data_IF_135812643025
#
_entry.id   IF_135812643025
#
_cell.length_a   1.000
_cell.length_b   1.000
_cell.length_c   1.000
_cell.angle_alpha   90.00
_cell.angle_beta   90.00
_cell.angle_gamma   90.00
#
_symmetry.space_group_name_H-M   'P 1'
#
loop_
_entity.id
_entity.type
_entity.pdbx_description
1 polymer ?
#
# COMPACT_ATOMS: atom_id res chain seq x y z
N UNK A 1 -7.12 -9.60 -6.07
CA UNK A 1 -6.92 -8.28 -6.44
C UNK A 1 -5.47 -8.30 -6.75
N UNK A 2 -5.19 -7.35 -7.47
CA UNK A 2 -4.14 -7.89 -8.11
C UNK A 2 -2.95 -6.58 -6.99
N UNK A 3 -1.53 -7.26 -7.27
CA UNK A 3 -1.22 -6.58 -6.75
C UNK A 3 -0.87 -4.62 -6.96
N UNK A 4 -0.88 -4.59 -8.21
CA UNK A 4 -0.73 -2.90 -8.59
C UNK A 4 -1.96 -2.39 -8.03
N UNK A 5 -3.06 -2.59 -7.82
CA UNK A 5 -4.44 -2.50 -7.26
C UNK A 5 -3.89 -1.77 -6.18
N UNK A 6 -3.60 -2.68 -5.30
CA UNK A 6 -3.34 -2.93 -3.45
C UNK A 6 -1.93 -2.18 -3.62
N UNK A 7 -1.05 -1.96 -4.13
CA UNK A 7 -0.66 -0.80 -4.47
C UNK A 7 -0.78 0.53 -4.44
N UNK A 8 -1.68 0.81 -5.14
CA UNK A 8 -2.30 2.27 -5.98
C UNK A 8 -2.73 2.45 -4.41
N UNK A 9 -3.85 1.83 -4.15
CA UNK A 9 -4.78 2.03 -2.99
C UNK A 9 -4.12 2.27 -1.51
N UNK A 10 -2.71 1.77 -1.47
CA UNK A 10 -2.47 1.79 -0.43
C UNK A 10 -1.42 3.28 -0.23
N UNK A 11 -0.74 3.44 -1.86
CA UNK A 11 -0.06 5.15 -1.96
C UNK A 11 -1.19 5.96 -1.53
N UNK A 12 -2.25 5.99 -2.54
CA UNK A 12 -3.55 6.75 -2.61
C UNK A 12 -3.84 7.48 -1.12
N UNK A 13 -4.17 6.56 -0.20
CA UNK A 13 -4.73 6.27 1.05
C UNK A 13 -3.66 7.31 1.96
N UNK A 14 -2.67 7.35 1.39
CA UNK A 14 -1.46 7.90 2.25
C UNK A 14 -0.85 9.27 1.84
N UNK A 15 -1.55 9.83 0.62
CA UNK A 15 -0.88 10.73 -0.14
C UNK A 15 -1.94 11.50 -0.40
N UNK A 16 -1.18 12.68 -0.26
CA UNK A 16 -2.53 14.59 -1.10
C UNK A 16 -1.62 14.61 -2.16
N UNK A 17 -2.38 14.41 -3.15
CA UNK A 17 -1.95 15.02 -4.11
C UNK A 17 -1.47 16.23 -4.95
N UNK A 18 -2.60 16.61 -4.42
CA UNK A 18 -2.46 18.38 -4.23
C UNK A 18 -1.45 19.47 -3.99
N UNK A 19 -1.05 18.62 -2.74
CA UNK A 19 0.20 19.20 -2.33
C UNK A 19 1.25 18.44 -2.41
N UNK A 20 1.40 17.58 -3.34
CA UNK A 20 2.34 16.20 -3.10
C UNK A 20 3.03 15.51 -1.69
N UNK A 21 1.88 15.81 -0.65
CA UNK A 21 2.44 15.01 0.56
C UNK A 21 2.78 13.72 0.66
N UNK A 22 3.15 12.83 1.35
CA UNK A 22 3.37 11.01 0.89
C UNK A 22 3.45 11.05 2.56
N UNK A 23 2.31 10.50 3.44
CA UNK A 23 2.60 9.88 4.58
C UNK A 23 3.46 8.45 4.49
N UNK A 24 4.64 8.76 4.44
CA UNK A 24 5.52 7.52 4.18
C UNK A 24 5.44 6.62 5.47
N UNK A 25 5.42 7.27 6.42
CA UNK A 25 5.67 6.54 7.82
C UNK A 25 4.47 5.23 8.02
N UNK A 26 3.04 5.71 7.21
CA UNK A 26 1.72 5.21 7.31
C UNK A 26 2.10 4.15 6.04
N UNK A 27 2.52 3.74 5.02
CA UNK A 27 3.02 2.72 4.12
C UNK A 27 3.51 2.21 4.50
N UNK A 28 4.73 2.54 5.32
CA UNK A 28 5.81 1.56 5.79
C UNK A 28 5.35 0.83 7.07
N UNK A 29 3.67 1.17 8.00
CA UNK A 29 2.69 0.52 8.85
C UNK A 29 2.11 -1.18 7.72
N UNK A 30 1.63 -0.23 6.91
CA UNK A 30 1.36 -0.85 5.68
C UNK A 30 2.59 -2.39 5.32
N UNK A 31 3.49 -2.29 4.90
CA UNK A 31 4.37 -2.98 4.62
C UNK A 31 4.55 -4.19 6.33
N UNK A 32 4.97 -3.41 6.87
CA UNK A 32 4.78 -4.65 8.64
C UNK A 32 3.22 -5.34 8.64
N UNK A 33 2.64 -4.51 8.49
CA UNK A 33 0.89 -5.68 8.27
C UNK A 33 0.80 -6.88 7.49
N UNK A 34 1.34 -6.05 6.12
CA UNK A 34 1.65 -7.38 4.73
C UNK A 34 2.21 -8.02 5.56
N UNK A 35 3.11 -8.33 6.22
CA UNK A 35 4.66 -9.14 6.42
C UNK A 35 4.07 -10.33 7.11
N UNK A 36 3.17 -9.66 8.58
CA UNK A 36 2.46 -10.48 9.33
C UNK A 36 1.83 -10.99 8.79
N UNK A 37 0.45 -10.42 7.82
CA UNK A 37 0.07 -11.24 7.18
C UNK A 37 0.36 -12.44 6.46
N UNK A 38 1.37 -12.10 5.47
CA UNK A 38 2.41 -13.15 4.71
C UNK A 38 2.64 -14.76 5.86
N UNK A 39 3.04 -14.12 7.42
CA UNK A 39 3.35 -14.77 8.08
C UNK A 39 2.44 -15.53 8.78
N UNK A 40 1.22 -15.39 8.93
CA UNK A 40 -0.26 -16.27 8.89
C UNK A 40 -0.96 -15.44 10.17
N UNK A 41 -0.38 -14.50 10.61
CA UNK A 41 -1.16 -13.62 11.71
C UNK A 41 -2.75 -13.49 11.01
N UNK A 42 -3.78 -13.61 11.96
CA UNK A 42 -4.93 -12.40 11.84
C UNK A 42 -4.92 -11.17 11.60
N UNK A 43 -6.02 -10.63 11.14
CA UNK A 43 -6.55 -9.17 11.28
C UNK A 43 -6.82 -9.05 12.93
N UNK A 44 -7.59 -9.73 13.83
CA UNK A 44 -7.85 -8.74 14.93
C UNK A 44 -6.41 -9.32 15.53
N UNK A 45 -5.30 -9.94 15.39
CA UNK A 45 -3.57 -10.09 16.00
C UNK A 45 -3.34 -8.72 15.24
N UNK A 46 -3.23 -8.61 14.14
CA UNK A 46 -2.60 -7.30 13.69
C UNK A 46 -3.01 -5.85 14.69
N UNK A 47 -4.52 -6.00 14.49
CA UNK A 47 -5.40 -5.08 14.85
C UNK A 47 -4.69 -4.92 16.29
N UNK A 48 -4.65 -5.54 17.23
CA UNK A 48 -4.27 -5.35 18.78
C UNK A 48 -2.54 -4.82 18.70
N UNK A 49 -1.83 -5.04 17.85
CA UNK A 49 -0.56 -4.34 17.48
C UNK A 49 -1.01 -3.39 17.05
N UNK A 50 -0.74 -2.07 18.02
CA UNK A 50 -0.98 -0.42 17.92
C UNK A 50 0.36 0.04 17.62
N UNK A 51 1.68 -0.82 17.15
CA UNK A 51 2.83 -0.16 16.87
C UNK A 51 2.43 -0.19 15.45
N UNK A 52 1.64 -1.19 14.87
CA UNK A 52 1.68 -1.50 13.44
C UNK A 52 0.47 -1.00 12.81
N UNK A 53 -0.73 -1.10 13.54
CA UNK A 53 -2.03 -0.55 13.25
C UNK A 53 -2.67 0.27 13.52
N UNK A 54 -1.99 1.72 14.14
CA UNK A 54 -2.43 2.60 14.74
C UNK A 54 -2.21 3.28 12.70
N UNK A 55 -3.11 4.12 12.65
CA UNK A 55 -3.56 5.30 11.43
C UNK A 55 -3.38 4.46 9.96
N UNK A 56 -3.21 2.93 9.97
CA UNK A 56 -3.77 2.33 9.13
C UNK A 56 -5.40 1.55 8.81
N UNK A 57 -5.90 1.67 9.99
CA UNK A 57 -6.97 0.54 10.45
C UNK A 57 -7.65 0.74 9.49
N UNK A 58 -8.37 1.28 8.64
CA UNK A 58 -9.28 1.17 7.20
C UNK A 58 -8.48 0.33 5.72
N UNK A 59 -7.44 0.58 6.04
CA UNK A 59 -6.74 -0.36 4.55
C UNK A 59 -6.65 -1.70 5.37
N UNK A 60 -6.55 -2.03 7.09
CA UNK A 60 -5.75 -3.32 7.31
C UNK A 60 -6.84 -4.67 6.49
N UNK A 61 -8.09 -4.37 6.78
CA UNK A 61 -8.99 -5.36 5.70
C UNK A 61 -8.66 -5.53 4.36
N UNK A 62 -8.32 -4.61 3.53
CA UNK A 62 -7.90 -4.58 2.14
C UNK A 62 -6.45 -5.31 2.13
N UNK A 63 -5.30 -5.14 3.02
CA UNK A 63 -4.33 -5.66 2.89
C UNK A 63 -4.69 -7.26 3.61
N UNK A 64 -5.08 -7.08 4.43
CA UNK A 64 -5.18 -8.86 5.14
C UNK A 64 -6.28 -9.79 4.08
N UNK A 65 -7.51 -9.27 3.44
CA UNK A 65 -7.79 -9.82 2.41
C UNK A 65 -6.74 -10.23 0.99
N UNK A 66 -5.97 -9.64 0.60
CA UNK A 66 -4.91 -9.50 -0.34
C UNK A 66 -3.80 -10.76 0.13
N UNK A 67 -3.42 -10.68 1.07
CA UNK A 67 -2.55 -11.41 1.42
C UNK A 67 -3.27 -12.78 1.97
N UNK A 68 -4.19 -13.22 1.98
CA UNK A 68 -5.33 -14.35 2.05
C UNK A 68 -5.00 -14.92 0.85
N UNK A 69 -5.33 -14.01 -0.30
CA UNK A 69 -5.52 -14.41 -2.18
C UNK A 69 -4.03 -14.58 -2.42
N UNK A 70 -3.18 -14.33 -1.89
CA UNK A 70 -1.75 -14.13 -2.74
C UNK A 70 -1.03 -14.87 -2.23
N UNK A 71 0.02 -15.36 -3.42
CA UNK A 71 1.38 -16.12 -2.98
C UNK A 71 2.25 -15.03 -2.15
N UNK A 72 3.10 -15.94 -1.17
CA UNK A 72 4.21 -15.13 -0.35
C UNK A 72 4.73 -14.17 -1.54
N UNK A 73 5.32 -15.06 -2.21
CA UNK A 73 6.51 -14.25 -3.29
C UNK A 73 5.49 -12.85 -4.19
N UNK A 74 4.04 -12.60 -4.34
CA UNK A 74 3.28 -11.57 -5.05
C UNK A 74 3.24 -10.76 -3.79
N UNK A 75 3.18 -10.88 -2.39
CA UNK A 75 2.98 -9.83 -1.10
C UNK A 75 4.64 -9.22 -0.86
N UNK A 76 5.70 -10.29 -1.60
CA UNK A 76 7.37 -9.99 -0.95
C UNK A 76 7.33 -8.85 -2.43
N UNK A 77 6.86 -8.97 -3.48
CA UNK A 77 6.99 -7.84 -4.79
C UNK A 77 6.42 -6.67 -4.35
N UNK A 78 5.25 -6.88 -3.71
CA UNK A 78 4.17 -5.48 -3.20
C UNK A 78 5.15 -4.74 -2.24
N UNK A 79 5.66 -5.50 -1.18
CA UNK A 79 6.29 -4.93 -0.07
C UNK A 79 7.65 -4.15 -0.34
N UNK A 80 8.32 -4.81 -1.52
CA UNK A 80 9.45 -4.11 -2.17
C UNK A 80 9.14 -2.98 -3.31
N UNK A 81 8.43 -2.75 -3.95
CA UNK A 81 7.49 -1.99 -4.48
C UNK A 81 6.95 -0.76 -3.66
N UNK A 82 6.36 -1.01 -2.28
CA UNK A 82 6.14 -0.02 -1.46
C UNK A 82 7.82 0.74 -1.03
N UNK A 83 8.20 -0.11 -0.41
CA UNK A 83 9.90 0.37 -0.31
C UNK A 83 10.30 1.21 -0.75
N UNK A 84 10.90 0.63 -2.50
CA UNK A 84 11.14 1.44 -3.17
C UNK A 84 10.56 2.77 -3.18
N UNK A 85 9.15 3.07 -3.47
CA UNK A 85 8.15 4.16 -3.48
C UNK A 85 8.51 5.27 -2.09
N UNK A 86 8.32 4.72 -0.83
CA UNK A 86 8.52 5.47 0.19
C UNK A 86 9.92 5.90 0.35
N UNK A 87 11.00 5.48 -0.26
CA UNK A 87 12.59 5.83 -0.41
C UNK A 87 12.52 7.20 -1.65
N UNK A 88 11.68 7.28 -2.70
CA UNK A 88 11.70 7.95 -4.05
C UNK A 88 11.51 9.03 -3.63
N UNK A 89 11.75 10.35 -4.57
CA UNK A 89 11.51 11.77 -4.07
C UNK A 89 10.11 12.05 -4.68
N UNK A 90 8.97 13.03 -4.09
CA UNK A 90 8.49 13.39 -4.26
C UNK A 90 7.87 13.31 -6.06
N UNK A 91 8.58 14.03 -6.69
CA UNK A 91 8.03 14.28 -8.51
C UNK A 91 8.32 12.61 -8.84
N UNK A 92 9.03 11.85 -8.44
CA UNK A 92 9.16 10.64 -8.65
C UNK A 92 8.01 8.99 -8.55
N UNK A 93 7.56 9.67 -7.01
CA UNK A 93 6.21 9.29 -6.36
C UNK A 93 4.83 9.38 -7.51
N UNK A 94 4.82 10.67 -7.54
CA UNK A 94 3.23 11.40 -8.58
C UNK A 94 3.31 10.29 -9.69
N UNK A 95 5.00 10.56 -10.68
CA UNK A 95 4.97 9.63 -12.07
C UNK A 95 4.76 8.22 -12.03
N UNK A 96 5.25 7.93 -10.57
CA UNK A 96 4.58 6.32 -10.77
C UNK A 96 3.05 6.17 -10.02
N UNK A 97 2.86 6.85 -9.31
CA UNK A 97 1.60 6.94 -9.48
C UNK A 97 0.47 6.64 -10.62
N UNK A 98 0.93 7.66 -11.73
CA UNK A 98 0.15 8.22 -12.88
C UNK A 98 0.19 6.97 -14.06
N UNK A 99 1.68 5.99 -13.89
CA UNK A 99 2.22 5.15 -14.50
C UNK A 99 1.07 3.92 -14.47
N UNK A 100 0.96 3.68 -13.06
CA UNK A 100 -0.01 2.49 -12.19
C UNK A 100 -1.28 2.84 -12.55
N UNK A 101 -1.76 4.00 -12.07
CA UNK A 101 -3.12 4.58 -12.81
C UNK A 101 -3.67 4.08 -14.36
N UNK A 102 -2.26 4.47 -14.99
CA UNK A 102 -2.81 4.24 -16.21
C UNK A 102 -2.60 2.66 -16.49
N UNK A 103 -1.75 2.14 -16.25
CA UNK A 103 -1.58 0.11 -16.27
C UNK A 103 -2.94 -0.42 -15.97
N UNK A 104 -3.84 0.40 -14.68
CA UNK A 104 -5.12 -0.26 -14.29
C UNK A 104 -6.15 0.65 -15.25
N UNK A 105 -5.89 1.11 -16.04
CA UNK A 105 -6.77 1.97 -16.58
C UNK A 105 -7.93 2.60 -15.99
N UNK A 106 -7.03 3.45 -15.20
CA UNK A 106 -7.83 4.27 -13.78
C UNK A 106 -7.74 5.83 -14.25
N UNK A 107 -7.53 6.26 -15.37
CA UNK A 107 -7.10 7.37 -16.22
C UNK A 107 -8.73 8.36 -15.54
N UNK A 108 -8.28 9.07 -14.52
CA UNK A 108 -9.47 10.07 -14.50
C UNK A 108 -9.17 10.78 -15.80
N UNK A 109 -10.32 11.04 -16.46
CA UNK A 109 -10.30 12.56 -17.80
C UNK A 109 -10.06 13.67 -17.06
N UNK A 110 -9.19 13.87 -16.74
CA UNK A 110 -8.35 15.57 -16.34
C UNK A 110 -9.19 16.72 -17.53
N UNK A 111 -10.65 16.18 -17.35
CA UNK A 111 -11.68 17.82 -17.80
C UNK A 111 -10.76 19.42 -17.62
#
# INVERSE_FOLDING_TARGET
MNPFEVFLEVVLTFSDLRWSQFRDDLTVKCMKALRRFRDGKDLAEVRREKKISSGIEEILELLHSFAKSSTKEEINRLIDALDAFTKAPAPCKMKIIGIVETMLGRVEAKG
#
